data_IF_932370046237
#
_entry.id   IF_932370046237
#
_cell.length_a   1.000
_cell.length_b   1.000
_cell.length_c   1.000
_cell.angle_alpha   90.00
_cell.angle_beta   90.00
_cell.angle_gamma   90.00
#
_symmetry.space_group_name_H-M   'P 1'
#
loop_
_entity.id
_entity.type
_entity.pdbx_description
1 polymer ?
#
# COMPACT_ATOMS: atom_id res chain seq x y z
N UNK A 1 -22.31 56.92 41.17
CA UNK A 1 -23.43 55.79 41.58
C UNK A 1 -22.88 54.58 41.56
N UNK A 2 -22.24 54.53 42.76
CA UNK A 2 -22.71 52.65 43.58
C UNK A 2 -22.74 51.74 42.69
N UNK A 3 -22.16 50.27 43.06
CA UNK A 3 -21.12 49.74 43.66
C UNK A 3 -20.80 48.73 43.25
N UNK A 4 -19.78 48.61 43.60
CA UNK A 4 -18.55 47.51 43.39
C UNK A 4 -19.36 45.99 44.19
N UNK A 5 -19.46 44.66 44.07
CA UNK A 5 -19.15 43.86 44.98
C UNK A 5 -18.55 42.98 44.29
N UNK A 6 -17.67 42.22 45.13
CA UNK A 6 -16.31 41.04 45.07
C UNK A 6 -17.44 39.80 46.39
N UNK A 7 -16.90 38.37 45.71
CA UNK A 7 -16.50 37.65 46.59
C UNK A 7 -17.37 36.87 47.22
N UNK A 8 -17.84 35.53 46.99
CA UNK A 8 -17.91 34.49 48.25
C UNK A 8 -17.06 32.79 47.74
N UNK A 9 -16.43 32.21 48.09
CA UNK A 9 -15.73 31.05 48.54
C UNK A 9 -17.05 30.34 48.87
N UNK A 10 -16.99 29.22 48.15
CA UNK A 10 -18.32 27.76 48.55
C UNK A 10 -17.59 26.64 48.79
N UNK A 11 -16.42 26.30 49.61
CA UNK A 11 -16.22 24.67 49.78
C UNK A 11 -17.10 23.78 50.47
N UNK A 12 -17.75 23.19 49.60
CA UNK A 12 -18.58 21.76 49.98
C UNK A 12 -18.43 20.92 49.41
N UNK A 13 -17.65 20.09 50.10
CA UNK A 13 -16.96 18.47 50.49
C UNK A 13 -18.54 17.62 50.54
N UNK A 14 -19.14 16.68 49.86
CA UNK A 14 -19.76 15.55 49.76
C UNK A 14 -19.11 14.54 49.09
N UNK A 15 -18.36 13.55 50.45
CA UNK A 15 -18.15 12.15 50.20
C UNK A 15 -19.37 11.24 49.26
N UNK A 16 -19.21 10.56 48.77
CA UNK A 16 -19.57 9.18 48.72
C UNK A 16 -18.10 8.12 48.68
N UNK A 17 -18.64 7.18 49.70
CA UNK A 17 -17.64 6.25 49.99
C UNK A 17 -18.12 4.84 49.35
N UNK A 18 -17.58 4.02 48.65
CA UNK A 18 -17.71 2.66 48.42
C UNK A 18 -18.87 2.29 48.18
N UNK A 19 -18.35 1.22 46.27
CA UNK A 19 -18.74 0.23 46.05
C UNK A 19 -17.57 -0.73 45.58
N UNK A 20 -17.48 -1.49 46.39
CA UNK A 20 -16.28 -2.52 45.84
C UNK A 20 -16.39 -3.28 44.40
N UNK A 21 -15.20 -3.50 44.05
CA UNK A 21 -15.30 -3.95 42.47
C UNK A 21 -13.81 -4.66 42.16
N UNK A 22 -13.12 -5.59 42.69
CA UNK A 22 -11.76 -6.32 41.84
C UNK A 22 -11.74 -5.83 40.74
N UNK A 23 -10.66 -5.81 40.05
CA UNK A 23 -10.57 -6.00 39.07
C UNK A 23 -9.36 -5.80 38.23
N UNK A 24 -7.95 -5.70 38.01
CA UNK A 24 -6.63 -4.75 37.78
C UNK A 24 -7.01 -5.03 36.51
N UNK A 25 -6.94 -4.02 35.73
CA UNK A 25 -7.03 -4.00 33.94
C UNK A 25 -5.75 -4.25 33.49
N UNK A 26 -5.56 -5.27 33.25
CA UNK A 26 -4.65 -5.77 32.30
C UNK A 26 -4.09 -4.73 30.59
N UNK A 27 -3.67 -4.55 30.67
CA UNK A 27 -3.23 -3.76 29.40
C UNK A 27 -3.30 -4.97 28.02
N UNK A 28 -4.20 -5.07 27.65
CA UNK A 28 -4.22 -6.18 26.03
C UNK A 28 -3.76 -5.46 25.20
N UNK A 29 -2.79 -6.02 24.73
CA UNK A 29 -1.58 -6.09 23.94
C UNK A 29 -2.24 -6.75 22.91
N UNK A 30 -2.26 -6.06 21.56
CA UNK A 30 -3.06 -6.64 20.55
C UNK A 30 -2.69 -7.84 19.75
N UNK A 31 -2.99 -8.82 20.19
CA UNK A 31 -2.42 -9.94 18.95
C UNK A 31 -2.70 -10.16 17.60
N UNK A 32 -1.08 -10.01 17.21
CA UNK A 32 -1.17 -10.51 16.02
C UNK A 32 -1.58 -11.57 15.79
N UNK A 33 -2.39 -11.65 15.08
CA UNK A 33 -3.37 -12.96 14.33
C UNK A 33 -2.80 -13.90 13.16
N UNK A 34 -1.89 -14.98 13.63
CA UNK A 34 -0.80 -15.14 12.81
C UNK A 34 -2.08 -16.49 12.15
N UNK A 35 -2.40 -16.16 10.55
CA UNK A 35 -2.89 -17.02 9.93
C UNK A 35 -2.32 -18.13 9.97
N UNK A 36 -3.17 -19.28 9.97
CA UNK A 36 -2.35 -20.67 9.75
C UNK A 36 -1.52 -20.57 8.25
N UNK A 37 -0.75 -21.33 7.78
CA UNK A 37 0.13 -21.33 6.73
C UNK A 37 -0.74 -22.15 5.87
N UNK A 38 -2.21 -22.52 5.06
CA UNK A 38 -2.39 -23.28 4.40
C UNK A 38 -1.29 -23.46 3.58
N UNK A 39 -0.64 -24.81 3.44
CA UNK A 39 0.21 -25.89 2.21
C UNK A 39 -0.97 -26.03 1.16
N UNK A 40 -1.41 -25.37 0.13
CA UNK A 40 -1.59 -25.56 -0.87
C UNK A 40 -0.56 -26.56 -1.88
N UNK A 41 -1.00 -27.64 -1.82
CA UNK A 41 0.22 -28.58 -2.73
C UNK A 41 0.15 -27.78 -4.23
N UNK A 42 1.40 -27.89 -4.57
CA UNK A 42 1.94 -27.36 -5.37
C UNK A 42 1.28 -28.22 -6.75
N UNK A 43 0.92 -27.52 -7.94
CA UNK A 43 0.52 -28.45 -9.09
C UNK A 43 1.47 -28.94 -9.88
N UNK A 44 1.43 -30.16 -10.38
CA UNK A 44 2.90 -30.75 -11.55
C UNK A 44 2.82 -29.50 -12.65
N UNK A 45 4.33 -29.33 -12.26
CA UNK A 45 4.64 -28.10 -13.30
C UNK A 45 5.05 -26.79 -12.68
N UNK A 46 4.25 -26.60 -11.48
CA UNK A 46 4.77 -25.18 -10.58
C UNK A 46 6.28 -24.50 -10.40
N UNK A 47 6.34 -23.79 -10.34
CA UNK A 47 8.26 -23.35 -10.00
C UNK A 47 8.67 -23.87 -8.89
N UNK A 48 10.08 -24.66 -8.80
CA UNK A 48 10.28 -25.50 -7.70
C UNK A 48 11.72 -24.47 -7.26
N UNK A 49 11.46 -23.82 -6.04
CA UNK A 49 12.14 -23.23 -5.12
C UNK A 49 13.47 -24.06 -4.69
N UNK A 50 14.58 -23.71 -5.24
CA UNK A 50 15.56 -24.60 -4.64
C UNK A 50 16.89 -23.52 -4.11
N UNK A 51 17.77 -24.37 -3.43
CA UNK A 51 19.20 -23.02 -3.15
C UNK A 51 19.88 -23.37 -4.48
N UNK A 52 20.06 -22.15 -5.13
CA UNK A 52 21.12 -21.63 -6.60
C UNK A 52 22.55 -21.70 -6.22
N UNK A 53 23.80 -22.20 -6.06
CA UNK A 53 24.74 -22.31 -6.21
C UNK A 53 25.66 -21.71 -7.07
N UNK A 54 25.46 -22.20 -8.39
CA UNK A 54 25.98 -21.48 -9.53
C UNK A 54 25.67 -20.59 -10.62
N UNK A 55 24.85 -19.51 -9.79
CA UNK A 55 23.99 -18.65 -10.58
C UNK A 55 24.69 -17.82 -11.58
N UNK A 56 23.98 -17.70 -12.43
CA UNK A 56 24.55 -15.61 -13.10
C UNK A 56 23.93 -14.48 -13.14
N UNK A 57 24.59 -13.25 -13.55
CA UNK A 57 23.88 -11.95 -13.14
C UNK A 57 23.28 -11.87 -14.48
N UNK A 58 21.89 -11.35 -14.62
CA UNK A 58 21.62 -10.77 -16.12
C UNK A 58 21.43 -9.30 -15.51
N UNK A 59 22.20 -8.18 -16.10
CA UNK A 59 22.06 -6.80 -16.33
C UNK A 59 21.69 -6.34 -17.39
N UNK A 60 21.39 -5.07 -17.49
CA UNK A 60 20.90 -4.13 -19.03
C UNK A 60 19.73 -3.29 -18.72
N UNK A 61 19.90 -2.24 -19.56
CA UNK A 61 19.01 -1.02 -19.59
C UNK A 61 17.81 -1.36 -20.78
N UNK A 62 16.61 -0.96 -20.04
CA UNK A 62 15.56 -1.02 -21.07
C UNK A 62 15.22 0.84 -21.18
N UNK A 63 15.45 0.97 -22.72
CA UNK A 63 15.34 2.25 -23.32
C UNK A 63 14.43 2.66 -24.02
N UNK A 64 13.61 3.58 -24.34
CA UNK A 64 12.76 4.16 -25.53
C UNK A 64 13.46 4.51 -26.44
N UNK A 65 13.32 3.44 -27.88
CA UNK A 65 13.75 4.38 -28.89
C UNK A 65 13.26 5.58 -29.58
N UNK A 66 14.04 6.36 -30.66
CA UNK A 66 13.12 7.10 -31.32
C UNK A 66 13.13 8.96 -30.38
N UNK A 67 11.95 9.66 -30.89
CA UNK A 67 12.50 10.84 -30.23
C UNK A 67 10.71 10.52 -28.90
N UNK A 68 11.09 11.05 -27.92
CA UNK A 68 10.06 11.05 -26.74
C UNK A 68 9.09 11.50 -26.97
N UNK A 69 7.58 11.00 -27.16
CA UNK A 69 6.49 11.44 -27.33
C UNK A 69 6.17 12.57 -26.37
N UNK A 70 5.64 13.28 -26.58
CA UNK A 70 4.59 14.37 -25.55
C UNK A 70 3.82 13.87 -24.90
N UNK A 71 3.47 13.98 -23.16
CA UNK A 71 2.64 12.81 -22.47
C UNK A 71 1.55 13.49 -22.71
N UNK A 72 0.51 13.11 -22.72
CA UNK A 72 -0.80 13.19 -23.13
C UNK A 72 -1.53 13.44 -21.80
N UNK A 73 -2.66 14.90 -21.71
CA UNK A 73 -3.01 14.89 -20.35
C UNK A 73 -4.73 14.24 -20.31
N UNK A 74 -5.05 13.64 -18.82
CA UNK A 74 -6.12 12.90 -19.17
C UNK A 74 -6.94 13.61 -18.85
N UNK A 75 -8.51 13.40 -19.54
CA UNK A 75 -9.44 14.65 -18.94
C UNK A 75 -10.30 14.08 -17.81
N UNK A 76 -10.25 14.73 -16.66
CA UNK A 76 -11.15 13.99 -15.92
C UNK A 76 -12.73 14.71 -15.95
N UNK A 77 -13.00 13.90 -16.41
CA UNK A 77 -15.12 14.16 -16.33
C UNK A 77 -15.88 13.36 -15.63
N UNK A 78 -14.93 13.23 -14.19
CA UNK A 78 -15.81 12.58 -13.17
C UNK A 78 -15.35 13.10 -11.90
N UNK A 79 -15.87 13.31 -11.08
CA UNK A 79 -15.58 13.49 -9.17
C UNK A 79 -14.52 14.65 -9.52
N UNK A 80 -14.65 15.67 -10.40
CA UNK A 80 -14.06 16.70 -11.07
C UNK A 80 -13.17 18.04 -9.91
N UNK A 81 -14.20 17.69 -8.68
CA UNK A 81 -13.80 18.57 -7.58
C UNK A 81 -13.15 17.78 -6.57
N UNK A 82 -12.76 16.51 -6.67
CA UNK A 82 -11.52 15.99 -6.17
C UNK A 82 -10.30 15.41 -7.30
N UNK A 83 -10.62 14.32 -7.93
CA UNK A 83 -9.76 14.29 -9.10
C UNK A 83 -9.19 15.39 -10.25
N UNK A 84 -10.03 16.30 -10.07
CA UNK A 84 -9.66 17.30 -11.06
C UNK A 84 -8.73 18.87 -10.27
N UNK A 85 -8.41 18.43 -9.01
CA UNK A 85 -7.55 18.73 -8.25
C UNK A 85 -6.17 18.81 -9.01
N UNK A 86 -5.86 17.87 -9.22
CA UNK A 86 -4.93 17.68 -10.03
C UNK A 86 -4.41 17.18 -11.50
N UNK A 87 -3.53 17.75 -12.75
CA UNK A 87 -3.06 17.11 -13.59
C UNK A 87 -3.09 15.26 -13.77
N UNK A 88 -3.46 15.12 -14.51
CA UNK A 88 -3.33 13.65 -15.01
C UNK A 88 -2.76 13.72 -16.13
N UNK A 89 -1.76 12.74 -16.30
CA UNK A 89 -1.37 11.96 -17.89
C UNK A 89 -1.24 10.55 -18.47
N UNK A 90 -1.02 10.62 -18.94
CA UNK A 90 -1.77 9.10 -19.41
C UNK A 90 -0.53 8.09 -19.47
N UNK A 91 0.11 7.43 -18.55
CA UNK A 91 1.12 5.90 -17.98
C UNK A 91 1.25 4.98 -19.00
N UNK A 92 0.76 4.96 -20.14
CA UNK A 92 1.10 4.30 -21.06
C UNK A 92 2.51 3.95 -21.36
N UNK A 93 3.03 4.90 -21.70
CA UNK A 93 4.40 5.08 -21.90
C UNK A 93 5.23 6.24 -20.91
N UNK A 94 5.87 5.92 -19.83
CA UNK A 94 6.62 6.78 -18.88
C UNK A 94 8.20 7.01 -19.43
N UNK A 95 8.62 7.67 -20.27
CA UNK A 95 9.69 7.72 -20.25
C UNK A 95 10.80 8.72 -20.26
N UNK A 96 11.80 8.66 -19.11
CA UNK A 96 13.23 9.50 -18.61
C UNK A 96 13.49 10.40 -19.75
N UNK A 97 14.25 11.35 -19.22
CA UNK A 97 15.01 12.56 -20.41
C UNK A 97 16.47 11.23 -20.82
N UNK A 98 16.41 11.24 -20.35
CA UNK A 98 17.98 9.64 -20.56
C UNK A 98 17.31 8.58 -21.70
N UNK A 99 16.14 8.91 -21.77
CA UNK A 99 15.24 7.67 -22.95
C UNK A 99 15.31 6.30 -21.73
N UNK A 100 15.42 6.06 -21.09
CA UNK A 100 15.16 5.50 -19.85
C UNK A 100 13.44 4.96 -19.71
N UNK A 101 13.24 3.78 -19.95
CA UNK A 101 12.14 3.38 -19.93
C UNK A 101 11.54 2.91 -18.15
N UNK A 102 10.45 3.52 -17.37
CA UNK A 102 9.76 3.55 -16.22
C UNK A 102 8.93 1.72 -16.26
N UNK A 103 8.73 1.17 -14.94
CA UNK A 103 7.99 0.64 -14.68
C UNK A 103 7.90 -1.12 -15.52
N UNK A 104 9.10 -1.35 -15.78
CA UNK A 104 9.73 -2.56 -16.29
C UNK A 104 9.59 -3.65 -16.09
N UNK A 105 9.02 -4.44 -16.41
CA UNK A 105 8.99 -5.96 -15.64
C UNK A 105 9.41 -6.75 -16.55
N UNK A 106 10.54 -7.14 -16.18
CA UNK A 106 11.41 -8.85 -17.01
C UNK A 106 11.00 -10.27 -16.12
N UNK A 107 10.73 -10.91 -17.07
CA UNK A 107 10.71 -12.26 -16.87
C UNK A 107 11.22 -13.69 -17.94
N UNK A 108 11.94 -14.45 -17.17
CA UNK A 108 12.94 -15.29 -17.95
C UNK A 108 12.36 -16.13 -18.28
N UNK A 109 11.90 -17.06 -19.34
CA UNK A 109 10.82 -18.11 -19.53
C UNK A 109 11.52 -19.64 -19.62
N UNK A 110 10.47 -20.30 -19.35
CA UNK A 110 11.24 -21.84 -19.36
C UNK A 110 12.23 -22.00 -18.45
N UNK A 111 11.72 -21.34 -17.10
CA UNK A 111 12.35 -21.99 -15.67
C UNK A 111 11.32 -22.74 -15.33
N UNK A 112 11.78 -23.59 -14.79
CA UNK A 112 10.90 -24.53 -13.76
C UNK A 112 11.20 -24.96 -12.62
N UNK A 113 12.37 -24.27 -12.02
CA UNK A 113 13.23 -24.33 -10.59
C UNK A 113 14.57 -22.91 -10.43
N UNK A 114 14.37 -22.86 -9.00
CA UNK A 114 15.31 -21.36 -9.29
C UNK A 114 15.22 -21.08 -7.84
N UNK A 115 15.99 -19.69 -7.55
CA UNK A 115 15.87 -18.89 -5.78
C UNK A 115 13.85 -18.76 -5.91
N UNK A 116 13.77 -18.92 -4.71
CA UNK A 116 12.61 -18.65 -4.36
C UNK A 116 11.92 -16.78 -4.78
N UNK A 117 10.88 -16.12 -4.95
CA UNK A 117 10.05 -14.68 -5.11
C UNK A 117 10.28 -14.18 -3.29
N UNK A 118 11.04 -14.24 -2.19
CA UNK A 118 11.33 -13.87 -0.79
C UNK A 118 11.44 -12.34 -1.00
N UNK A 119 12.49 -12.14 -2.14
CA UNK A 119 12.71 -10.58 -2.60
C UNK A 119 11.91 -9.87 -2.84
N UNK A 120 10.84 -10.43 -3.22
CA UNK A 120 9.75 -9.41 -3.24
C UNK A 120 8.92 -8.71 -2.03
N UNK A 121 9.22 -9.44 -1.09
CA UNK A 121 9.16 -9.05 0.53
C UNK A 121 7.55 -9.61 0.77
N UNK A 122 6.85 -9.06 1.52
CA UNK A 122 5.27 -10.06 1.99
C UNK A 122 4.58 -8.84 2.38
N UNK A 123 4.68 -7.44 2.30
CA UNK A 123 3.75 -5.95 1.44
C UNK A 123 3.67 -5.78 0.22
N UNK A 124 2.31 -6.50 0.15
CA UNK A 124 1.62 -5.81 -1.46
C UNK A 124 1.00 -4.90 -1.40
N UNK A 125 0.73 -3.87 -1.34
CA UNK A 125 -0.41 -2.54 -1.20
C UNK A 125 -0.17 -2.11 -2.36
N UNK A 126 -1.60 -1.60 -2.83
CA UNK A 126 -1.95 -0.79 -3.76
C UNK A 126 -2.83 0.25 -3.74
N UNK A 127 -2.72 1.43 -3.80
CA UNK A 127 -3.35 2.48 -2.66
C UNK A 127 -4.11 3.35 -4.10
N UNK A 128 -5.44 3.86 -4.32
CA UNK A 128 -5.73 4.22 -4.89
C UNK A 128 -5.83 6.16 -4.11
N UNK A 129 -4.92 6.61 -4.98
CA UNK A 129 -4.34 8.01 -4.04
C UNK A 129 -4.21 9.09 -5.09
N UNK A 130 -4.94 10.03 -5.05
CA UNK A 130 -4.95 11.10 -5.99
C UNK A 130 -5.74 10.70 -7.42
N UNK A 131 -6.80 10.28 -7.50
CA UNK A 131 -7.29 9.39 -8.55
C UNK A 131 -6.10 8.36 -9.55
N UNK A 132 -4.82 7.79 -8.88
CA UNK A 132 -4.32 6.74 -9.41
C UNK A 132 -4.15 5.92 -8.36
N UNK A 133 -3.48 4.74 -9.57
CA UNK A 133 -2.86 3.51 -8.89
C UNK A 133 -1.77 4.04 -8.45
N UNK A 134 -1.58 3.60 -7.10
CA UNK A 134 0.27 3.97 -6.46
C UNK A 134 0.62 2.27 -5.90
N UNK A 135 1.51 1.95 -5.80
CA UNK A 135 2.39 1.94 -6.94
C UNK A 135 1.62 1.30 -8.80
N UNK A 136 1.89 2.39 -9.61
CA UNK A 136 1.95 1.58 -11.28
C UNK A 136 2.05 0.53 -11.29
N UNK A 137 2.57 -0.02 -11.10
CA UNK A 137 2.69 -1.47 -11.54
C UNK A 137 3.47 -2.04 -9.73
N UNK A 138 2.59 -3.41 -9.01
CA UNK A 138 2.97 -4.07 -8.16
C UNK A 138 3.56 -5.20 -8.59
N UNK A 139 4.63 -5.97 -8.45
CA UNK A 139 4.80 -7.42 -8.58
C UNK A 139 4.44 -8.15 -6.87
N UNK A 140 3.63 -9.25 -7.37
CA UNK A 140 2.79 -9.91 -6.46
C UNK A 140 2.88 -11.38 -6.46
N UNK A 141 3.63 -11.96 -5.10
CA UNK A 141 3.83 -13.53 -5.59
C UNK A 141 2.36 -14.44 -5.14
N UNK A 142 2.73 -15.25 -6.71
CA UNK A 142 1.44 -16.00 -6.45
C UNK A 142 0.78 -16.84 -5.19
N UNK A 143 -0.48 -16.40 -5.00
CA UNK A 143 -0.88 -17.05 -3.36
C UNK A 143 -0.68 -15.48 -1.85
N UNK A 144 0.18 -14.75 -2.37
CA UNK A 144 0.09 -14.03 -1.22
C UNK A 144 -0.77 -13.15 -1.48
N UNK A 145 -1.70 -12.29 0.09
CA UNK A 145 -2.49 -11.61 -0.04
C UNK A 145 -1.71 -10.17 -0.66
N UNK A 146 -3.01 -9.35 -1.11
CA UNK A 146 -2.56 -7.71 -1.82
C UNK A 146 -3.93 -6.96 -0.76
N UNK A 147 -3.07 -6.17 -0.52
CA UNK A 147 -4.04 -4.72 0.25
C UNK A 147 -4.37 -3.91 -0.43
N UNK A 148 -5.62 -3.79 -1.37
CA UNK A 148 -5.77 -2.78 -2.02
C UNK A 148 -6.53 -1.48 -1.38
N UNK A 149 -6.11 -0.52 -1.34
CA UNK A 149 -6.18 1.33 -0.39
C UNK A 149 -7.21 1.75 -1.22
N UNK A 150 -7.82 2.54 -0.70
CA UNK A 150 -8.42 4.05 -1.01
C UNK A 150 -8.30 5.00 -0.23
N UNK A 151 -7.68 6.06 -0.42
CA UNK A 151 -6.76 7.14 0.48
C UNK A 151 -7.82 8.34 -0.32
N UNK A 152 -8.75 8.21 -1.18
CA UNK A 152 -9.38 9.65 -2.47
C UNK A 152 -10.55 10.07 -1.75
N UNK A 153 -10.89 8.95 -0.60
CA UNK A 153 -12.62 9.36 -0.01
C UNK A 153 -13.39 9.77 -0.81
N UNK A 154 -13.46 9.22 -2.12
CA UNK A 154 -14.26 8.85 -3.03
C UNK A 154 -14.63 7.32 -3.55
N UNK A 155 -15.82 7.07 -4.30
CA UNK A 155 -15.25 5.87 -4.75
C UNK A 155 -14.97 5.56 -5.96
N UNK A 156 -14.15 4.43 -6.03
CA UNK A 156 -13.12 4.10 -7.09
C UNK A 156 -13.87 2.54 -7.43
N UNK A 157 -13.48 1.80 -8.88
CA UNK A 157 -13.90 0.71 -8.74
C UNK A 157 -12.63 0.08 -9.30
N UNK A 158 -12.35 -1.71 -8.96
CA UNK A 158 -11.53 -1.95 -9.32
C UNK A 158 -12.07 -3.26 -10.09
N UNK A 159 -11.56 -3.66 -11.56
CA UNK A 159 -11.49 -4.53 -12.03
C UNK A 159 -10.43 -5.46 -12.47
#
# INVERSE_FOLDING_TARGET
MKKVFSLFLGLTLLSFLAACGGGGEKTEEKAKAEAPAKASAAAPGAYETITVTDGGTIKGQVTFAGAIPQKQKLEVTKDVNVCGKITHYKEDLVVSQNHGLANVVVHITNISKGKGLDALGESFVLDQHNCAFEPHVLLVAAGAECTILNSDGILHNIH
#
